data_IF_252045132677
#
_entry.id   IF_252045132677
#
_cell.length_a   1.000
_cell.length_b   1.000
_cell.length_c   1.000
_cell.angle_alpha   90.00
_cell.angle_beta   90.00
_cell.angle_gamma   90.00
#
_symmetry.space_group_name_H-M   'P 1'
#
loop_
_entity.id
_entity.type
_entity.pdbx_description
1 polymer ?
#
# COMPACT_ATOMS: atom_id res chain seq x y z
N UNK A 1 4.01 -16.69 -0.16
CA UNK A 1 2.22 -16.76 0.04
C UNK A 1 2.21 -16.89 1.51
N UNK A 2 1.52 -16.13 2.02
CA UNK A 2 1.40 -15.69 3.40
C UNK A 2 -0.23 -15.61 3.76
N UNK A 3 -1.28 -15.91 2.74
CA UNK A 3 -2.51 -16.14 3.32
C UNK A 3 -3.06 -16.93 4.22
N UNK A 4 -2.60 -17.83 4.15
CA UNK A 4 -3.45 -18.90 5.22
C UNK A 4 -2.92 -18.47 6.73
N UNK A 5 -1.52 -17.83 6.81
CA UNK A 5 -1.41 -17.09 8.36
C UNK A 5 -2.54 -16.14 8.65
N UNK A 6 -3.05 -15.37 7.99
CA UNK A 6 -3.99 -14.10 8.20
C UNK A 6 -5.64 -15.25 8.41
N UNK A 7 -5.45 -16.22 7.73
CA UNK A 7 -7.54 -16.49 7.38
C UNK A 7 -7.99 -16.54 8.98
N UNK A 8 -9.35 -16.37 8.96
CA UNK A 8 -9.56 -16.32 10.24
C UNK A 8 -9.09 -15.82 11.56
N UNK A 9 -8.04 -14.88 11.50
CA UNK A 9 -7.26 -14.27 12.58
C UNK A 9 -7.91 -12.86 13.02
N UNK A 10 -8.82 -12.26 12.26
CA UNK A 10 -9.62 -11.01 12.17
C UNK A 10 -11.09 -10.86 12.18
N UNK A 11 -11.48 -9.85 12.76
CA UNK A 11 -13.01 -9.52 12.46
C UNK A 11 -13.69 -10.07 11.01
N UNK A 12 -14.35 -10.59 11.21
CA UNK A 12 -15.05 -11.05 9.52
C UNK A 12 -15.05 -9.99 8.38
N UNK A 13 -15.39 -8.84 8.67
CA UNK A 13 -14.96 -7.37 7.92
C UNK A 13 -13.74 -7.19 7.64
N UNK A 14 -13.38 -7.60 8.44
CA UNK A 14 -11.11 -6.85 8.34
C UNK A 14 -10.52 -8.11 7.84
N UNK A 15 -11.01 -9.33 7.78
CA UNK A 15 -10.16 -10.42 7.46
C UNK A 15 -10.35 -10.99 5.64
N UNK A 16 -11.61 -10.77 5.29
CA UNK A 16 -11.81 -10.21 4.16
C UNK A 16 -11.10 -9.36 3.61
N UNK A 17 -11.06 -8.39 4.37
CA UNK A 17 -10.03 -7.22 3.17
C UNK A 17 -8.34 -7.28 3.56
N UNK A 18 -7.63 -7.85 4.76
CA UNK A 18 -6.66 -8.41 4.96
C UNK A 18 -6.50 -8.94 3.59
N UNK A 19 -6.84 -10.38 3.39
CA UNK A 19 -6.42 -11.32 2.81
C UNK A 19 -6.75 -10.69 1.21
N UNK A 20 -8.03 -9.66 0.20
CA UNK A 20 -7.66 -9.63 -0.39
C UNK A 20 -6.28 -8.40 -0.56
N UNK A 21 -6.37 -7.52 0.27
CA UNK A 21 -5.23 -6.62 -0.03
C UNK A 21 -3.65 -7.52 -0.27
N UNK A 22 -3.56 -8.40 1.04
CA UNK A 22 -2.56 -9.68 0.56
C UNK A 22 -2.82 -10.38 -0.78
N UNK A 23 -3.55 -10.96 -1.33
CA UNK A 23 -3.90 -11.48 -2.69
C UNK A 23 -3.73 -10.41 -3.81
N UNK A 24 -4.05 -9.22 -3.73
CA UNK A 24 -3.90 -8.16 -4.88
C UNK A 24 -2.37 -7.45 -4.68
N UNK A 25 -1.74 -7.49 -3.97
CA UNK A 25 0.02 -6.84 -3.71
C UNK A 25 0.46 -8.48 -3.80
N UNK A 26 0.29 -9.40 -4.07
CA UNK A 26 1.52 -10.62 -4.15
C UNK A 26 1.13 -10.48 -5.79
N UNK A 27 0.08 -10.44 -6.38
CA UNK A 27 -0.06 -10.28 -8.15
C UNK A 27 0.36 -9.34 -8.41
N UNK A 28 0.35 -8.34 -7.73
CA UNK A 28 0.94 -7.16 -8.76
C UNK A 28 2.43 -7.10 -8.19
N UNK A 29 2.79 -7.40 -6.86
CA UNK A 29 4.22 -7.66 -6.91
C UNK A 29 5.00 -8.77 -8.36
N UNK A 30 4.20 -10.02 -8.52
CA UNK A 30 4.65 -10.89 -9.45
C UNK A 30 4.39 -9.86 -10.75
N UNK A 31 3.56 -9.61 -11.35
CA UNK A 31 3.73 -8.65 -12.50
C UNK A 31 4.64 -7.82 -12.50
N UNK A 32 4.61 -7.15 -11.09
CA UNK A 32 6.20 -5.82 -11.40
C UNK A 32 7.55 -6.54 -11.27
N UNK A 33 7.47 -7.97 -10.76
CA UNK A 33 9.24 -8.51 -11.03
C UNK A 33 8.96 -9.39 -12.56
N UNK A 34 8.13 -10.02 -12.69
CA UNK A 34 8.13 -10.25 -14.38
C UNK A 34 8.29 -9.39 -15.51
N UNK A 35 7.41 -8.27 -15.23
CA UNK A 35 7.74 -7.35 -16.37
C UNK A 35 7.64 -7.54 -17.65
N UNK A 36 6.28 -8.14 -17.98
CA UNK A 36 6.20 -8.82 -19.24
C UNK A 36 5.83 -8.37 -19.87
N UNK A 37 5.97 -7.85 -21.53
CA UNK A 37 5.87 -6.93 -22.31
C UNK A 37 4.65 -7.31 -22.96
N UNK A 38 3.39 -8.44 -22.87
CA UNK A 38 2.32 -8.24 -23.53
C UNK A 38 0.95 -7.15 -23.47
N UNK A 39 0.70 -6.90 -24.64
CA UNK A 39 -0.94 -5.93 -23.87
C UNK A 39 -1.72 -6.69 -23.07
N UNK A 40 -1.87 -7.70 -23.00
CA UNK A 40 -2.29 -8.67 -22.13
C UNK A 40 -2.08 -8.49 -20.73
N UNK A 41 -0.58 -8.56 -20.55
CA UNK A 41 0.03 -8.72 -19.00
C UNK A 41 -0.06 -7.11 -18.53
N UNK A 42 0.15 -6.04 -19.66
CA UNK A 42 0.23 -4.65 -18.75
C UNK A 42 -1.26 -3.96 -18.80
N UNK A 43 -2.56 -4.71 -19.58
CA UNK A 43 -3.93 -4.43 -19.04
C UNK A 43 -4.17 -4.83 -17.76
N UNK A 44 -3.40 -6.55 -17.63
CA UNK A 44 -3.89 -6.62 -15.42
C UNK A 44 -2.98 -5.85 -15.13
N UNK A 45 -1.69 -5.87 -15.42
CA UNK A 45 -0.67 -5.13 -14.07
C UNK A 45 -1.81 -4.13 -13.59
N UNK A 46 -2.10 -2.86 -14.83
CA UNK A 46 -3.06 -1.49 -14.97
C UNK A 46 -4.44 -1.61 -14.18
N UNK A 47 -4.47 -3.14 -14.17
CA UNK A 47 -5.78 -3.07 -13.50
C UNK A 47 -5.87 -3.41 -12.22
N UNK A 48 -4.44 -4.15 -11.79
CA UNK A 48 -4.21 -4.54 -10.62
C UNK A 48 -3.45 -3.35 -9.74
N UNK A 49 -2.92 -2.53 -10.57
CA UNK A 49 -2.37 -1.21 -10.15
C UNK A 49 -3.79 -0.36 -9.34
N UNK A 50 -4.84 0.13 -9.99
CA UNK A 50 -6.13 0.42 -9.94
C UNK A 50 -6.57 -0.22 -8.78
N UNK A 51 -7.29 -1.28 -8.98
CA UNK A 51 -7.74 -1.72 -7.87
C UNK A 51 -6.96 -1.63 -6.11
N UNK A 52 -5.58 -1.95 -6.46
CA UNK A 52 -4.69 -1.81 -5.79
C UNK A 52 -4.74 -0.34 -4.80
N UNK A 53 -4.72 0.91 -5.63
CA UNK A 53 -5.00 2.27 -5.47
C UNK A 53 -6.38 2.56 -4.57
N UNK A 54 -7.40 2.18 -5.46
CA UNK A 54 -8.45 2.02 -4.63
C UNK A 54 -8.85 1.31 -3.22
N UNK A 55 -8.02 0.24 -3.33
CA UNK A 55 -8.72 -0.29 -1.59
C UNK A 55 -7.96 0.71 -0.96
N UNK A 56 -6.36 1.06 -0.78
CA UNK A 56 -5.82 1.63 0.08
C UNK A 56 -6.47 2.92 -0.23
N UNK A 57 -7.06 3.71 -1.01
CA UNK A 57 -7.81 4.54 -1.00
C UNK A 57 -9.30 4.70 0.35
N UNK A 58 -9.79 3.57 -0.10
CA UNK A 58 -10.61 3.58 1.15
C UNK A 58 -10.95 3.12 2.16
N UNK A 59 -9.45 2.55 2.10
CA UNK A 59 -8.72 2.22 3.68
C UNK A 59 -8.21 3.68 4.59
N UNK A 60 -7.65 4.84 3.85
CA UNK A 60 -7.46 6.09 4.58
C UNK A 60 -8.95 6.90 4.55
N UNK A 61 -9.45 7.00 3.50
CA UNK A 61 -10.40 7.72 4.21
C UNK A 61 -11.40 6.98 5.42
N UNK A 62 -11.25 5.70 5.19
CA UNK A 62 -12.31 5.20 6.39
C UNK A 62 -11.56 5.51 7.87
N UNK A 63 -9.98 5.39 7.60
CA UNK A 63 -9.39 5.74 8.80
C UNK A 63 -9.46 7.10 9.50
N UNK A 64 -9.21 8.17 8.14
CA UNK A 64 -9.91 9.59 8.58
C UNK A 64 -11.25 10.07 9.30
N UNK A 65 -12.31 9.04 8.79
CA UNK A 65 -13.63 9.21 9.36
C UNK A 65 -13.79 8.88 10.64
N UNK A 66 -13.15 7.36 10.96
CA UNK A 66 -13.69 7.23 12.46
C UNK A 66 -12.83 8.26 13.54
N UNK A 67 -11.87 9.19 13.06
CA UNK A 67 -11.56 10.36 13.84
C UNK A 67 -12.65 11.29 13.89
N UNK A 68 -13.50 11.37 13.36
CA UNK A 68 -14.62 12.40 13.49
C UNK A 68 -15.57 12.42 14.67
N UNK A 69 -15.61 11.35 15.40
CA UNK A 69 -16.25 10.97 16.43
C UNK A 69 -15.85 10.70 17.69
N UNK A 70 -14.62 11.73 18.53
CA UNK A 70 -14.30 12.11 19.78
C UNK A 70 -14.35 13.31 19.80
N UNK A 71 -15.87 13.53 20.26
CA UNK A 71 -16.51 15.26 20.82
C UNK A 71 -15.69 14.58 22.43
N UNK A 72 -14.85 15.83 22.76
CA UNK A 72 -15.02 16.50 24.15
C UNK A 72 -14.00 17.35 24.30
N UNK A 73 -14.74 18.81 24.65
CA UNK A 73 -14.19 19.73 25.45
C UNK A 73 -13.48 19.53 26.77
N UNK A 74 -12.33 20.42 27.28
CA UNK A 74 -12.28 21.06 28.20
C UNK A 74 -10.67 21.00 28.50
N UNK A 75 -10.09 22.47 29.07
CA UNK A 75 -9.12 23.20 29.49
C UNK A 75 -8.31 23.10 29.24
N UNK A 76 -7.58 24.28 29.14
CA UNK A 76 -5.98 24.41 29.86
C UNK A 76 -5.96 24.09 31.04
N UNK A 77 -4.00 23.23 31.06
CA UNK A 77 -3.27 23.18 32.12
C UNK A 77 -2.79 23.45 31.69
N UNK A 78 -1.48 24.37 32.25
CA UNK A 78 0.01 24.43 32.01
C UNK A 78 0.31 24.06 33.29
N UNK A 79 1.08 22.70 33.13
CA UNK A 79 1.70 22.26 34.08
C UNK A 79 3.14 21.61 34.07
N UNK A 80 3.87 21.60 34.51
CA UNK A 80 5.65 21.35 34.57
C UNK A 80 5.95 19.82 34.29
N UNK A 81 6.79 19.61 33.51
CA UNK A 81 7.74 18.48 33.55
C UNK A 81 7.54 17.02 33.84
N UNK A 82 7.77 16.64 32.30
CA UNK A 82 8.09 15.04 32.16
C UNK A 82 8.64 14.82 30.38
N UNK A 83 9.66 14.82 29.62
CA UNK A 83 9.52 14.29 28.04
C UNK A 83 9.02 13.16 28.73
N UNK A 84 8.05 12.28 29.00
CA UNK A 84 7.34 11.36 28.22
C UNK A 84 7.34 10.84 26.84
N UNK A 85 8.28 10.39 26.31
CA UNK A 85 8.28 9.86 24.82
C UNK A 85 6.90 9.83 24.41
N UNK A 86 6.39 10.26 24.63
CA UNK A 86 4.59 10.09 23.85
C UNK A 86 4.88 9.55 22.07
N UNK A 87 4.77 7.85 22.44
CA UNK A 87 4.04 6.91 21.66
C UNK A 87 3.94 7.75 20.40
N UNK A 88 5.02 7.74 19.00
CA UNK A 88 4.21 8.77 17.85
C UNK A 88 3.26 7.45 16.84
N UNK A 89 1.90 8.09 17.16
CA UNK A 89 1.47 7.21 16.24
C UNK A 89 1.19 7.50 15.08
N UNK A 90 2.28 7.02 14.49
CA UNK A 90 2.72 6.97 12.68
C UNK A 90 1.06 6.34 12.12
N UNK A 91 0.69 7.68 11.01
CA UNK A 91 -0.43 7.72 10.57
C UNK A 91 0.18 7.03 9.53
N UNK A 92 -1.14 6.55 8.78
CA UNK A 92 -0.72 5.90 7.67
C UNK A 92 -1.42 7.25 6.13
N UNK A 93 -0.31 7.04 5.76
CA UNK A 93 -0.20 8.65 4.48
C UNK A 93 0.00 7.68 2.83
N UNK A 94 -1.05 8.13 2.22
CA UNK A 94 -0.80 7.80 0.61
C UNK A 94 -0.04 8.54 -0.09
N UNK A 95 0.18 9.67 0.60
CA UNK A 95 1.15 11.04 -0.03
C UNK A 95 2.76 9.97 0.13
N UNK A 96 2.89 9.14 0.54
CA UNK A 96 4.45 8.46 0.74
C UNK A 96 4.70 8.32 -0.94
N UNK A 97 6.17 8.16 -1.17
CA UNK A 97 6.55 7.99 -2.75
C UNK A 97 6.33 6.66 -3.07
N UNK A 98 5.95 5.30 -2.15
CA UNK A 98 6.06 4.23 -2.42
C UNK A 98 4.49 4.06 -3.47
N UNK A 99 3.62 4.60 -3.14
CA UNK A 99 2.19 4.78 -3.39
C UNK A 99 2.36 4.98 -4.82
N UNK A 100 3.06 6.73 -5.13
CA UNK A 100 3.05 6.88 -6.45
C UNK A 100 3.79 6.23 -7.48
N UNK A 101 5.03 5.97 -6.81
CA UNK A 101 5.90 4.84 -7.54
C UNK A 101 5.16 3.70 -8.07
N UNK A 102 4.32 3.17 -7.82
CA UNK A 102 3.62 1.98 -7.82
C UNK A 102 2.98 1.98 -8.98
N UNK A 103 2.36 3.20 -9.58
CA UNK A 103 1.25 3.47 -10.25
C UNK A 103 2.16 4.08 -11.89
N UNK A 104 3.35 4.16 -11.46
CA UNK A 104 4.22 4.24 -12.78
C UNK A 104 5.15 3.33 -13.44
N UNK A 105 4.66 1.58 -12.69
CA UNK A 105 5.24 0.30 -12.58
C UNK A 105 5.04 -0.17 -14.33
N UNK A 106 3.69 -0.01 -14.45
CA UNK A 106 2.87 -0.39 -16.16
C UNK A 106 3.65 0.46 -17.13
N UNK A 107 3.78 1.85 -17.26
CA UNK A 107 4.48 2.55 -17.83
C UNK A 107 5.78 2.24 -18.17
N UNK A 108 6.85 2.26 -16.91
CA UNK A 108 7.95 2.49 -16.74
C UNK A 108 8.52 0.50 -17.41
N UNK A 109 7.51 -0.65 -17.27
CA UNK A 109 7.93 -1.66 -17.72
C UNK A 109 7.60 -1.43 -18.80
N UNK A 110 6.76 -1.17 -20.00
CA UNK A 110 6.11 -1.05 -21.24
C UNK A 110 7.53 -0.03 -21.58
N UNK A 111 8.34 1.06 -21.32
CA UNK A 111 9.16 1.31 -21.67
C UNK A 111 10.19 0.68 -21.99
N UNK A 112 10.80 -0.12 -20.87
CA UNK A 112 11.91 -0.60 -20.21
C UNK A 112 12.78 -2.05 -20.60
N UNK A 113 11.47 -2.59 -21.13
CA UNK A 113 11.42 -4.06 -21.14
C UNK A 113 11.83 -4.70 -19.91
N UNK A 114 12.54 -6.36 -20.22
CA UNK A 114 13.21 -6.97 -18.93
C UNK A 114 14.43 -6.24 -18.61
N UNK A 115 14.79 -6.19 -17.28
CA UNK A 115 15.88 -5.62 -16.71
C UNK A 115 17.01 -6.79 -17.23
N UNK A 116 16.78 -7.83 -17.60
CA UNK A 116 17.70 -8.97 -17.64
C UNK A 116 18.99 -9.26 -18.17
N UNK A 117 19.71 -8.09 -18.67
CA UNK A 117 21.23 -8.18 -19.74
C UNK A 117 21.91 -6.57 -19.84
N UNK A 118 22.02 -5.98 -18.91
CA UNK A 118 22.55 -5.17 -18.48
C UNK A 118 23.87 -5.43 -17.41
N UNK A 119 24.96 -5.82 -18.58
CA UNK A 119 26.41 -6.13 -18.73
C UNK A 119 27.45 -4.61 -18.45
N UNK A 120 27.83 -4.37 -17.68
CA UNK A 120 28.51 -3.23 -17.50
C UNK A 120 29.63 -3.24 -17.48
N UNK A 121 30.20 -4.54 -18.49
CA UNK A 121 31.59 -5.14 -19.35
C UNK A 121 31.71 -4.77 -20.27
N UNK A 122 32.67 -3.41 -20.63
CA UNK A 122 33.30 -2.79 -21.24
C UNK A 122 33.94 -4.19 -22.52
N UNK A 123 33.82 -3.98 -23.38
CA UNK A 123 34.33 -5.27 -24.16
C UNK A 123 35.59 -4.90 -24.58
#
# INVERSE_FOLDING_TARGET
CTIPCFEGLLSPKLDTLILDLIFLFACWHAHAKLQLHTESSLSVFTCLTSQLRSLIAHHEINASKKKGMTIKHVGQAVAKGKISMAKLTKKFSLSTYKYHAMGDYPAMICAFGTTDSYSTQSV
#
